data_IF_046165518625
#
_entry.id   IF_046165518625
#
_cell.length_a   1.000
_cell.length_b   1.000
_cell.length_c   1.000
_cell.angle_alpha   90.00
_cell.angle_beta   90.00
_cell.angle_gamma   90.00
#
_symmetry.space_group_name_H-M   'P 1'
#
loop_
_entity.id
_entity.type
_entity.pdbx_description
1 polymer ?
#
# COMPACT_ATOMS: atom_id res chain seq x y z
N UNK A 1 -20.15 -23.73 -16.40
CA UNK A 1 -19.27 -22.66 -15.06
C UNK A 1 -20.26 -22.34 -13.72
N UNK A 2 -21.18 -21.93 -13.58
CA UNK A 2 -21.76 -21.74 -12.41
C UNK A 2 -22.06 -20.09 -11.98
N UNK A 3 -21.27 -19.11 -13.14
CA UNK A 3 -21.66 -18.18 -13.22
C UNK A 3 -22.63 -17.89 -13.36
N UNK A 4 -23.30 -16.45 -12.99
CA UNK A 4 -24.36 -15.99 -12.92
C UNK A 4 -24.76 -14.47 -12.82
N UNK A 5 -25.53 -14.30 -14.19
CA UNK A 5 -25.85 -13.00 -14.60
C UNK A 5 -27.13 -12.57 -14.05
N UNK A 6 -27.14 -10.98 -13.73
CA UNK A 6 -28.10 -10.48 -13.14
C UNK A 6 -27.97 -8.94 -12.99
N UNK A 7 -29.32 -8.41 -12.47
CA UNK A 7 -28.81 -6.68 -12.87
C UNK A 7 -28.65 -6.22 -11.70
N UNK A 8 -29.14 -7.02 -10.74
CA UNK A 8 -27.98 -6.72 -9.31
C UNK A 8 -26.69 -6.62 -9.62
N UNK A 9 -25.84 -7.01 -10.14
CA UNK A 9 -24.68 -6.60 -10.60
C UNK A 9 -24.70 -5.74 -12.02
N UNK A 10 -25.54 -4.93 -11.62
CA UNK A 10 -25.24 -4.08 -12.96
C UNK A 10 -25.59 -4.54 -14.39
N UNK A 11 -26.40 -5.56 -14.80
CA UNK A 11 -26.69 -6.23 -15.53
C UNK A 11 -25.27 -6.84 -16.29
N UNK A 12 -24.66 -7.74 -15.02
CA UNK A 12 -23.31 -8.49 -15.51
C UNK A 12 -23.20 -9.63 -14.79
N UNK A 13 -21.65 -10.68 -15.54
CA UNK A 13 -22.04 -11.80 -14.70
C UNK A 13 -21.30 -11.32 -13.57
N UNK A 14 -21.95 -12.36 -12.58
CA UNK A 14 -21.41 -12.10 -11.23
C UNK A 14 -19.63 -12.06 -10.65
N UNK A 15 -19.09 -13.22 -11.61
CA UNK A 15 -17.63 -13.13 -11.72
C UNK A 15 -16.77 -11.71 -11.79
N UNK A 16 -17.41 -11.10 -12.68
CA UNK A 16 -16.82 -9.98 -12.90
C UNK A 16 -17.39 -8.91 -11.92
N UNK A 17 -18.31 -8.95 -11.72
CA UNK A 17 -18.64 -7.65 -10.47
C UNK A 17 -17.70 -8.28 -9.51
N UNK A 18 -17.44 -9.69 -9.31
CA UNK A 18 -16.50 -9.51 -7.96
C UNK A 18 -14.91 -8.78 -7.96
N UNK A 19 -14.82 -9.71 -9.37
CA UNK A 19 -13.75 -9.24 -9.94
C UNK A 19 -12.89 -7.45 -10.10
N UNK A 20 -14.11 -6.80 -9.92
CA UNK A 20 -14.31 -5.57 -9.82
C UNK A 20 -14.68 -4.48 -8.83
N UNK A 21 -14.98 -5.12 -7.44
CA UNK A 21 -15.65 -4.52 -6.83
C UNK A 21 -15.13 -5.05 -5.33
N UNK A 22 -14.23 -6.27 -5.14
CA UNK A 22 -13.96 -6.83 -4.38
C UNK A 22 -12.39 -6.78 -4.44
N UNK A 23 -11.75 -6.89 -2.69
CA UNK A 23 -10.21 -6.83 -2.43
C UNK A 23 -10.22 -8.36 -3.03
N UNK A 24 -9.05 -8.74 -3.65
CA UNK A 24 -9.26 -9.91 -3.83
C UNK A 24 -7.51 -10.38 -3.20
N UNK A 25 -6.77 -9.25 -3.55
CA UNK A 25 -5.29 -9.24 -2.86
C UNK A 25 -4.91 -8.60 -2.20
N UNK A 26 -3.67 -8.36 -1.17
CA UNK A 26 -2.92 -7.54 -0.33
C UNK A 26 -1.53 -8.06 -0.36
N UNK A 27 -0.97 -6.59 -0.64
CA UNK A 27 0.40 -7.15 -0.56
C UNK A 27 1.55 -5.69 0.11
N UNK A 28 2.62 -5.81 0.07
CA UNK A 28 3.49 -4.43 0.49
C UNK A 28 4.11 -4.49 -0.93
N UNK A 29 3.82 -3.13 -1.43
CA UNK A 29 4.38 -2.23 -2.84
C UNK A 29 6.01 -2.18 -2.63
N UNK A 30 6.44 -1.91 -3.78
CA UNK A 30 7.72 -1.74 -4.15
C UNK A 30 8.33 -1.07 -2.62
N UNK A 31 9.79 -1.08 -2.12
CA UNK A 31 10.82 -0.58 -1.59
C UNK A 31 10.76 0.95 -1.31
N UNK A 32 10.85 2.02 -0.65
CA UNK A 32 11.37 3.21 -0.98
C UNK A 32 12.00 3.39 0.40
N UNK A 33 13.22 4.57 0.05
CA UNK A 33 13.73 4.92 1.56
C UNK A 33 13.65 6.65 1.47
N UNK A 34 13.60 7.21 2.80
CA UNK A 34 13.15 8.37 2.93
C UNK A 34 14.37 9.10 2.56
N UNK A 35 14.13 10.76 2.30
CA UNK A 35 14.36 11.44 2.24
C UNK A 35 16.12 11.91 4.06
N UNK A 36 16.46 12.55 3.93
CA UNK A 36 16.91 12.93 5.83
C UNK A 36 15.86 13.33 6.41
N UNK A 37 16.24 12.36 7.88
CA UNK A 37 14.92 12.76 9.01
C UNK A 37 15.59 13.94 9.44
N UNK A 38 14.51 14.53 10.57
CA UNK A 38 14.34 15.12 11.49
C UNK A 38 13.73 14.60 12.38
N UNK A 39 14.22 14.54 13.79
CA UNK A 39 13.67 13.68 14.60
C UNK A 39 12.70 13.23 15.16
N UNK A 40 11.43 14.15 14.28
CA UNK A 40 10.37 13.99 14.22
C UNK A 40 9.76 13.64 12.38
N UNK A 41 9.72 12.60 12.22
CA UNK A 41 9.52 11.91 10.54
C UNK A 41 7.98 11.43 10.79
N UNK A 42 7.05 11.90 9.73
CA UNK A 42 5.86 11.42 9.08
C UNK A 42 5.83 11.11 8.07
N UNK A 43 5.52 9.73 7.63
CA UNK A 43 5.36 8.85 6.10
C UNK A 43 4.18 9.60 5.50
N UNK A 44 4.10 9.80 4.07
CA UNK A 44 2.85 9.89 3.60
C UNK A 44 1.30 8.77 4.00
N UNK A 45 0.75 8.77 3.63
CA UNK A 45 -0.75 8.48 3.72
C UNK A 45 -0.07 6.40 2.41
N UNK A 46 -1.00 5.70 3.61
CA UNK A 46 -1.05 4.65 3.26
C UNK A 46 0.54 3.66 3.46
N UNK A 47 1.76 4.51 3.82
CA UNK A 47 2.96 3.88 4.16
C UNK A 47 3.25 3.46 5.49
N UNK A 48 3.76 2.30 5.25
CA UNK A 48 4.53 1.28 7.16
C UNK A 48 6.02 2.01 6.83
N UNK A 49 6.68 1.94 7.95
CA UNK A 49 7.96 1.73 7.86
C UNK A 49 8.45 0.10 7.91
N UNK A 50 9.45 -0.41 7.41
CA UNK A 50 9.55 -1.54 7.13
C UNK A 50 11.73 -1.57 7.27
N UNK A 51 12.32 -0.70 7.61
CA UNK A 51 13.27 -0.79 8.24
C UNK A 51 14.34 0.63 8.06
N UNK A 52 15.58 0.27 8.88
CA UNK A 52 16.33 2.00 8.93
C UNK A 52 17.26 1.67 8.28
N UNK A 53 18.33 2.76 7.78
CA UNK A 53 19.21 3.44 7.55
C UNK A 53 19.73 4.19 8.44
N UNK A 54 21.25 3.79 9.05
CA UNK A 54 21.70 5.06 10.04
C UNK A 54 23.12 4.86 10.19
N UNK A 55 23.60 6.06 10.67
CA UNK A 55 25.18 6.13 10.72
C UNK A 55 25.65 5.17 11.57
N UNK A 56 24.81 4.66 12.43
CA UNK A 56 25.40 3.86 13.37
C UNK A 56 25.00 4.63 15.10
N UNK A 57 24.94 5.83 15.14
CA UNK A 57 24.72 6.41 16.55
C UNK A 57 23.40 5.79 16.99
N UNK A 58 23.06 6.46 18.24
CA UNK A 58 22.11 5.88 19.00
C UNK A 58 20.68 6.74 18.42
N UNK A 59 20.61 8.18 18.57
CA UNK A 59 19.73 9.00 17.87
C UNK A 59 19.38 8.88 16.23
N UNK A 60 18.80 9.02 16.08
CA UNK A 60 18.00 9.36 14.41
C UNK A 60 18.05 11.18 14.36
N UNK A 61 19.51 11.84 14.19
CA UNK A 61 19.36 12.99 14.28
C UNK A 61 19.71 13.95 12.66
N UNK A 62 19.57 12.91 11.58
CA UNK A 62 19.32 13.46 10.60
C UNK A 62 20.65 13.16 9.77
N UNK A 63 20.88 13.92 8.95
CA UNK A 63 22.05 13.85 7.64
C UNK A 63 21.79 12.33 6.44
N UNK A 64 22.17 11.19 6.85
CA UNK A 64 22.00 9.87 6.10
C UNK A 64 20.97 9.23 7.47
N UNK A 65 20.65 9.29 8.58
CA UNK A 65 19.90 8.25 8.93
C UNK A 65 17.99 8.81 8.20
N UNK A 66 17.59 7.53 7.93
CA UNK A 66 17.19 7.02 6.89
C UNK A 66 15.67 5.86 7.25
N UNK A 67 14.49 5.85 6.95
CA UNK A 67 13.82 4.75 6.86
C UNK A 67 13.33 4.46 5.72
N UNK A 68 13.38 3.08 5.79
CA UNK A 68 12.99 1.71 4.67
C UNK A 68 11.53 2.41 4.79
N UNK A 69 10.36 2.11 3.39
CA UNK A 69 8.69 2.49 3.92
C UNK A 69 8.55 1.79 2.66
N UNK A 70 6.83 1.28 2.51
CA UNK A 70 6.71 0.47 1.18
C UNK A 70 4.83 0.90 2.14
N UNK A 71 4.22 0.98 0.77
CA UNK A 71 3.02 1.09 0.32
C UNK A 71 2.25 -0.26 0.50
N UNK A 72 1.30 0.12 1.75
CA UNK A 72 0.11 -1.06 1.51
C UNK A 72 -0.35 -0.72 0.51
N UNK A 73 -1.06 -1.88 -0.31
CA UNK A 73 -1.60 -1.93 -1.69
C UNK A 73 -2.68 -3.29 -1.51
N UNK A 74 -4.00 -3.34 -2.35
CA UNK A 74 -5.11 -3.57 -2.35
C UNK A 74 -5.18 -3.86 -3.88
N UNK A 75 -5.62 -5.00 -4.43
CA UNK A 75 -5.83 -5.21 -5.70
C UNK A 75 -7.15 -5.38 -6.06
N UNK A 76 -7.90 -4.23 -6.66
CA UNK A 76 -9.56 -4.51 -6.92
C UNK A 76 -9.64 -4.21 -8.57
N UNK A 77 -10.38 -4.98 -9.37
CA UNK A 77 -9.85 -5.02 -10.71
C UNK A 77 -8.54 -5.65 -11.30
N UNK A 78 -7.90 -5.23 -11.73
CA UNK A 78 -6.58 -5.26 -12.08
C UNK A 78 -5.33 -4.59 -11.79
N UNK A 79 -6.07 -3.65 -10.95
CA UNK A 79 -5.16 -2.18 -10.65
C UNK A 79 -4.67 -2.53 -8.86
N UNK A 80 -3.21 -2.38 -8.92
CA UNK A 80 -3.04 -2.25 -7.01
C UNK A 80 -3.08 -0.77 -6.92
N UNK A 81 -3.72 -0.71 -5.59
CA UNK A 81 -4.04 0.57 -5.37
C UNK A 81 -3.33 0.92 -4.27
N UNK A 82 -2.87 2.13 -3.60
CA UNK A 82 -2.60 2.31 -2.35
C UNK A 82 -3.49 2.83 -1.30
N UNK A 83 -3.42 2.00 -0.19
CA UNK A 83 -4.26 2.29 0.90
C UNK A 83 -4.16 3.61 1.28
N UNK A 84 -5.41 4.08 2.08
CA UNK A 84 -5.69 5.56 2.62
C UNK A 84 -4.76 5.20 4.15
N UNK A 85 -4.66 6.24 4.88
CA UNK A 85 -4.22 6.42 6.41
C UNK A 85 -5.16 7.66 6.75
N UNK A 86 -5.78 7.36 7.67
CA UNK A 86 -6.57 8.80 8.32
C UNK A 86 -6.36 9.22 10.15
#
# INVERSE_FOLDING_TARGET
NGDIYGSVWGNSWLSTWIHNNVVRGVRLGPVALSGGLWRDFQLGGGQVVTGFHTDGKWEMEGDDDKVYYRPVQYLVGDTWVTAPSV
#
